data_IF_622234017065
#
_entry.id   IF_622234017065
#
_cell.length_a   1.000
_cell.length_b   1.000
_cell.length_c   1.000
_cell.angle_alpha   90.00
_cell.angle_beta   90.00
_cell.angle_gamma   90.00
#
_symmetry.space_group_name_H-M   'P 1'
#
loop_
_entity.id
_entity.type
_entity.pdbx_description
1 polymer ?
#
# COMPACT_ATOMS: atom_id res chain seq x y z
N UNK A 1 16.03 -1.55 -52.61
CA UNK A 1 15.28 -0.96 -52.70
C UNK A 1 15.82 0.88 -52.94
N UNK A 2 16.92 1.02 -53.61
CA UNK A 2 18.02 2.08 -53.50
C UNK A 2 18.15 3.04 -54.54
N UNK A 3 17.41 2.34 -55.62
CA UNK A 3 17.98 2.74 -56.81
C UNK A 3 16.59 3.63 -57.61
N UNK A 4 15.61 3.88 -57.28
CA UNK A 4 14.31 4.55 -57.93
C UNK A 4 14.38 5.77 -57.22
N UNK A 5 14.78 6.20 -55.95
CA UNK A 5 14.59 7.65 -55.75
C UNK A 5 15.84 8.34 -56.99
N UNK A 6 17.23 7.72 -56.82
CA UNK A 6 18.48 7.86 -58.19
C UNK A 6 17.61 8.20 -59.45
N UNK A 7 16.97 7.75 -60.02
CA UNK A 7 16.60 7.33 -61.16
C UNK A 7 15.37 9.04 -61.60
N UNK A 8 14.55 9.18 -60.38
CA UNK A 8 13.46 10.14 -60.18
C UNK A 8 14.44 11.47 -60.09
N UNK A 9 15.43 11.71 -59.56
CA UNK A 9 16.11 12.74 -59.34
C UNK A 9 16.55 13.51 -60.44
N UNK A 10 17.53 12.24 -61.68
CA UNK A 10 18.26 12.45 -62.63
C UNK A 10 17.30 12.73 -63.76
N UNK A 11 15.91 12.30 -63.27
CA UNK A 11 14.46 12.69 -64.44
C UNK A 11 14.39 14.34 -64.19
N UNK A 12 13.88 14.72 -62.90
CA UNK A 12 13.26 15.60 -63.01
C UNK A 12 14.68 16.78 -62.93
N UNK A 13 16.12 16.94 -62.61
CA UNK A 13 17.07 17.38 -63.06
C UNK A 13 17.36 17.97 -64.62
N UNK A 14 17.01 16.47 -65.47
CA UNK A 14 16.94 16.77 -67.27
C UNK A 14 15.84 17.26 -67.65
N UNK A 15 14.31 17.38 -66.60
CA UNK A 15 13.77 18.17 -67.22
C UNK A 15 13.44 19.86 -66.85
N UNK A 16 14.18 20.01 -65.75
CA UNK A 16 14.42 21.32 -64.94
C UNK A 16 15.89 21.95 -66.31
N UNK A 17 16.36 21.05 -66.17
CA UNK A 17 17.63 21.85 -67.49
C UNK A 17 17.03 21.69 -68.68
N UNK A 18 16.72 21.01 -69.12
CA UNK A 18 15.19 21.39 -70.71
C UNK A 18 14.47 22.58 -71.16
N UNK A 19 14.03 22.29 -69.81
CA UNK A 19 13.09 23.75 -69.44
C UNK A 19 13.85 25.01 -69.42
N UNK A 20 15.00 24.91 -69.17
CA UNK A 20 15.60 26.21 -68.83
C UNK A 20 16.45 26.73 -70.40
N UNK A 21 17.14 25.68 -70.62
CA UNK A 21 17.73 25.69 -72.15
C UNK A 21 16.51 26.03 -73.03
N UNK A 22 15.24 26.01 -72.98
CA UNK A 22 13.91 26.33 -73.82
C UNK A 22 13.47 28.12 -73.21
N UNK A 23 13.86 28.36 -71.82
CA UNK A 23 13.29 29.39 -71.71
C UNK A 23 14.36 30.26 -72.13
N UNK A 24 15.58 29.99 -72.45
CA UNK A 24 16.74 30.82 -72.29
C UNK A 24 16.77 30.67 -73.90
N UNK A 25 16.52 30.09 -75.12
CA UNK A 25 16.59 30.17 -76.58
C UNK A 25 14.99 30.90 -76.86
N UNK A 26 14.14 30.88 -75.59
CA UNK A 26 12.84 31.98 -75.98
C UNK A 26 13.04 33.18 -75.87
N UNK A 27 13.80 33.60 -74.46
CA UNK A 27 14.41 34.90 -74.50
C UNK A 27 15.05 35.79 -75.52
N UNK A 28 15.77 34.32 -76.02
CA UNK A 28 16.70 35.03 -76.94
C UNK A 28 16.07 34.95 -78.50
N UNK A 29 14.54 34.58 -78.52
CA UNK A 29 14.07 34.81 -79.88
C UNK A 29 13.16 36.07 -79.63
N UNK A 30 12.27 36.13 -78.96
CA UNK A 30 11.88 37.24 -78.75
C UNK A 30 12.26 38.72 -78.74
N UNK A 31 13.99 38.54 -78.81
CA UNK A 31 14.37 39.82 -79.15
C UNK A 31 14.81 39.95 -80.71
N UNK A 32 14.75 38.66 -81.30
CA UNK A 32 15.02 38.50 -82.48
C UNK A 32 13.24 38.28 -83.91
N UNK A 33 12.02 38.73 -82.82
CA UNK A 33 10.96 38.76 -83.81
C UNK A 33 10.63 37.98 -84.54
N UNK A 34 11.08 36.37 -84.43
CA UNK A 34 10.90 35.11 -85.04
C UNK A 34 9.92 34.26 -85.29
N UNK A 35 8.64 34.36 -85.57
CA UNK A 35 7.43 34.17 -85.65
C UNK A 35 7.68 32.50 -85.58
N UNK A 36 8.47 31.88 -86.51
CA UNK A 36 8.20 30.45 -87.13
C UNK A 36 8.97 29.50 -85.45
N UNK A 37 9.29 30.15 -84.42
CA UNK A 37 9.66 29.91 -83.22
C UNK A 37 8.81 29.62 -82.39
N UNK A 38 7.74 30.30 -82.45
CA UNK A 38 6.36 30.14 -81.73
C UNK A 38 5.66 29.14 -81.85
N UNK A 39 5.19 28.91 -83.06
CA UNK A 39 5.14 27.69 -83.58
C UNK A 39 5.56 26.29 -83.00
N UNK A 40 6.68 26.64 -82.60
CA UNK A 40 7.46 24.99 -82.14
C UNK A 40 7.72 24.98 -81.09
N UNK A 41 7.66 26.34 -79.87
CA UNK A 41 7.51 26.03 -78.62
C UNK A 41 6.39 25.77 -78.20
N UNK A 42 5.59 26.47 -78.75
CA UNK A 42 4.03 26.13 -77.88
C UNK A 42 3.62 24.84 -77.87
N UNK A 43 3.59 23.63 -78.93
CA UNK A 43 3.23 22.90 -78.76
C UNK A 43 3.96 21.71 -78.11
N UNK A 44 5.29 22.41 -77.67
CA UNK A 44 6.02 21.79 -76.70
C UNK A 44 5.80 21.79 -75.70
N UNK A 45 5.58 23.33 -74.77
CA UNK A 45 4.59 23.18 -73.58
C UNK A 45 3.49 22.52 -73.19
N UNK A 46 2.77 23.11 -74.31
CA UNK A 46 1.33 21.86 -74.26
C UNK A 46 1.71 20.06 -73.63
N UNK A 47 2.65 19.72 -74.60
CA UNK A 47 3.19 18.29 -74.44
C UNK A 47 3.35 18.68 -72.87
N UNK A 48 4.24 19.15 -72.42
CA UNK A 48 5.04 18.79 -71.22
C UNK A 48 3.75 18.84 -69.89
N UNK A 49 3.23 20.31 -70.46
CA UNK A 49 1.70 19.84 -69.29
C UNK A 49 0.87 19.19 -69.32
N UNK A 50 0.47 18.61 -70.39
CA UNK A 50 -0.08 17.16 -70.35
C UNK A 50 0.46 16.31 -69.55
N UNK A 51 1.69 15.81 -69.86
CA UNK A 51 2.51 14.87 -69.25
C UNK A 51 2.24 14.85 -68.11
N UNK A 52 2.82 16.15 -67.40
CA UNK A 52 2.89 16.45 -65.73
C UNK A 52 1.36 16.15 -65.39
N UNK A 53 0.72 16.89 -66.31
CA UNK A 53 -1.07 16.28 -65.83
C UNK A 53 -1.40 15.08 -65.30
N UNK A 54 -1.01 14.04 -66.63
CA UNK A 54 -1.16 12.45 -66.68
C UNK A 54 -0.56 11.78 -65.16
N UNK A 55 0.66 12.73 -64.71
CA UNK A 55 1.58 11.94 -63.52
C UNK A 55 1.11 12.58 -62.55
N UNK A 56 0.60 13.54 -62.61
CA UNK A 56 -0.09 14.31 -60.86
C UNK A 56 -1.41 13.42 -60.74
N UNK A 57 -2.21 13.30 -61.83
CA UNK A 57 -3.68 12.10 -61.54
C UNK A 57 -2.94 10.83 -60.89
N UNK A 58 -1.68 10.44 -61.64
CA UNK A 58 -1.06 8.76 -61.80
C UNK A 58 -0.91 8.48 -60.34
N UNK A 59 -0.29 9.93 -59.57
CA UNK A 59 0.32 9.81 -58.38
C UNK A 59 -0.42 10.22 -57.07
N UNK A 60 -1.73 10.96 -57.29
CA UNK A 60 -3.13 11.41 -56.76
C UNK A 60 -3.67 9.74 -56.20
N UNK A 61 -3.79 9.01 -57.19
CA UNK A 61 -4.92 7.81 -57.28
C UNK A 61 -3.66 6.70 -56.42
N UNK A 62 -2.37 6.83 -56.42
CA UNK A 62 -1.29 5.76 -55.90
C UNK A 62 -1.34 6.13 -54.33
N UNK A 63 -1.28 7.58 -54.39
CA UNK A 63 -1.37 7.86 -52.99
C UNK A 63 -2.83 7.57 -52.08
N UNK A 64 -3.76 8.29 -52.77
CA UNK A 64 -4.72 7.65 -52.17
C UNK A 64 -5.17 5.91 -51.89
N UNK A 65 -4.55 5.20 -52.54
CA UNK A 65 -4.79 3.92 -52.77
C UNK A 65 -4.53 3.32 -51.32
N UNK A 66 -3.02 4.19 -50.36
CA UNK A 66 -1.97 3.40 -49.38
C UNK A 66 -2.77 4.52 -48.71
N UNK A 67 -3.37 5.80 -48.93
CA UNK A 67 -4.32 5.74 -47.37
C UNK A 67 -5.08 5.30 -46.92
N UNK A 68 -6.04 4.48 -48.33
CA UNK A 68 -7.29 4.17 -48.10
C UNK A 68 -7.27 2.11 -47.62
N UNK A 69 -5.85 2.04 -47.63
CA UNK A 69 -5.84 0.20 -47.95
C UNK A 69 -6.31 -0.07 -45.69
N UNK A 70 -7.41 -0.42 -46.33
CA UNK A 70 -7.89 -0.49 -44.75
C UNK A 70 -7.30 -2.02 -44.17
N UNK A 71 -5.84 -2.99 -44.40
CA UNK A 71 -5.12 -3.48 -43.67
C UNK A 71 -4.53 -2.76 -42.92
N UNK A 72 -3.17 -2.03 -43.63
CA UNK A 72 -2.47 -1.48 -42.79
C UNK A 72 -2.66 -0.68 -41.89
N UNK A 73 -4.31 0.42 -42.08
CA UNK A 73 -4.90 0.50 -40.81
C UNK A 73 -5.30 0.01 -39.61
N UNK A 74 -6.06 -1.19 -40.53
CA UNK A 74 -6.12 -2.39 -39.13
C UNK A 74 -4.97 -2.96 -38.41
N UNK A 75 -4.18 -3.08 -38.90
CA UNK A 75 -2.43 -3.75 -38.29
C UNK A 75 -2.02 -2.61 -37.39
N UNK A 76 -2.06 -1.45 -37.44
CA UNK A 76 -1.69 -0.02 -36.92
C UNK A 76 -2.66 0.16 -35.79
N UNK A 77 -3.83 -0.07 -35.62
CA UNK A 77 -4.65 -0.11 -34.63
C UNK A 77 -4.75 -1.55 -33.86
N UNK A 78 -4.53 -2.78 -34.34
CA UNK A 78 -4.03 -3.42 -33.10
C UNK A 78 -2.54 -3.15 -32.81
N UNK A 79 -1.56 -3.14 -33.26
CA UNK A 79 -0.42 -2.80 -32.82
C UNK A 79 -0.53 -2.07 -31.25
N UNK A 80 -1.30 -0.50 -31.82
CA UNK A 80 -1.62 0.10 -30.96
C UNK A 80 -2.35 -0.68 -29.76
N UNK A 81 -3.27 -0.70 -29.58
CA UNK A 81 -4.23 -1.87 -28.35
C UNK A 81 -3.11 -2.74 -28.00
N UNK A 82 -2.29 -3.39 -28.80
CA UNK A 82 -1.43 -4.28 -27.95
C UNK A 82 0.20 -3.45 -27.14
N UNK A 83 0.28 -2.35 -27.52
CA UNK A 83 1.09 -1.36 -26.89
C UNK A 83 0.63 -0.70 -25.63
N UNK A 84 -0.78 -0.49 -26.13
CA UNK A 84 -1.33 0.04 -24.72
C UNK A 84 -1.47 -0.98 -23.58
N UNK A 85 -1.90 -2.08 -23.79
CA UNK A 85 -2.45 -3.24 -23.21
C UNK A 85 -0.98 -3.53 -22.57
N UNK A 86 0.11 -3.63 -22.89
CA UNK A 86 1.34 -4.18 -22.48
C UNK A 86 1.73 -2.87 -21.09
N UNK A 87 1.55 -1.77 -21.76
CA UNK A 87 2.05 -0.57 -21.26
C UNK A 87 1.07 -0.23 -19.46
N UNK A 88 -0.15 -1.18 -19.70
CA UNK A 88 -1.20 -0.69 -18.63
C UNK A 88 -0.99 -2.16 -18.04
N UNK A 89 -0.17 -3.25 -18.14
CA UNK A 89 0.06 -4.67 -17.79
C UNK A 89 0.81 -3.81 -16.46
N UNK A 90 1.90 -3.45 -17.23
CA UNK A 90 3.09 -3.37 -16.68
C UNK A 90 3.07 -2.11 -15.76
N UNK A 91 2.46 -1.08 -15.60
CA UNK A 91 1.73 -0.10 -14.65
C UNK A 91 1.21 -0.52 -13.52
N UNK A 92 0.40 -2.07 -13.63
CA UNK A 92 -0.15 -2.50 -12.96
C UNK A 92 0.58 -3.30 -11.62
N UNK A 93 1.55 -3.64 -12.60
CA UNK A 93 2.01 -5.11 -11.90
C UNK A 93 3.25 -4.31 -10.72
N UNK A 94 3.63 -3.17 -11.21
CA UNK A 94 4.84 -1.94 -10.91
C UNK A 94 3.92 -1.18 -9.35
N UNK A 95 2.95 -1.02 -9.91
CA UNK A 95 1.44 -0.59 -8.49
C UNK A 95 1.54 -2.07 -7.45
N UNK A 96 1.19 -3.06 -7.59
CA UNK A 96 0.69 -4.44 -7.02
C UNK A 96 2.50 -4.65 -6.46
N UNK A 97 3.40 -4.50 -7.27
CA UNK A 97 4.74 -5.08 -6.47
C UNK A 97 4.83 -3.95 -5.38
N UNK A 98 4.55 -2.87 -5.89
CA UNK A 98 4.85 -1.65 -4.81
C UNK A 98 3.81 -1.72 -3.57
N UNK A 99 2.63 -2.01 -3.70
CA UNK A 99 1.67 -2.09 -2.32
C UNK A 99 2.01 -3.40 -1.18
N UNK A 100 2.76 -4.42 -2.22
CA UNK A 100 3.42 -5.53 -1.91
C UNK A 100 4.25 -5.02 -0.77
N UNK A 101 5.48 -4.59 -1.18
CA UNK A 101 6.33 -4.18 -0.64
C UNK A 101 6.05 -3.22 0.59
N UNK A 102 5.03 -2.31 0.52
CA UNK A 102 5.12 -1.45 1.64
C UNK A 102 4.03 -2.43 3.10
N UNK A 103 3.49 -3.29 2.43
CA UNK A 103 3.07 -3.90 3.38
C UNK A 103 3.44 -4.83 3.95
N UNK A 104 4.67 -5.64 3.61
CA UNK A 104 5.51 -6.07 3.95
C UNK A 104 6.79 -5.42 5.15
N UNK A 105 6.71 -4.03 4.34
CA UNK A 105 7.50 -3.03 5.45
C UNK A 105 7.11 -3.08 6.33
N UNK A 106 5.26 -2.42 6.41
CA UNK A 106 5.02 -1.92 7.46
C UNK A 106 4.74 -2.95 8.59
N UNK A 107 4.66 -4.56 7.85
CA UNK A 107 4.44 -5.52 8.70
C UNK A 107 6.20 -5.54 9.54
N UNK A 108 6.96 -5.40 8.79
CA UNK A 108 8.47 -5.66 9.28
C UNK A 108 8.63 -5.05 10.97
N UNK A 109 8.53 -3.62 10.28
CA UNK A 109 8.21 -2.15 11.66
C UNK A 109 7.47 -2.72 12.49
N UNK A 110 6.53 -3.12 12.40
CA UNK A 110 5.20 -3.25 13.57
C UNK A 110 6.19 -4.85 14.56
N UNK A 111 6.38 -5.63 13.72
CA UNK A 111 7.33 -6.51 14.67
C UNK A 111 8.50 -5.99 14.83
N UNK A 112 8.81 -5.29 14.64
CA UNK A 112 10.00 -4.46 15.24
C UNK A 112 10.03 -4.24 16.10
N UNK A 113 8.78 -3.11 16.05
CA UNK A 113 8.10 -1.87 17.68
C UNK A 113 7.46 -3.39 18.59
N UNK A 114 7.40 -4.22 17.66
CA UNK A 114 6.95 -5.35 19.07
C UNK A 114 8.01 -6.33 19.98
N UNK A 115 8.65 -6.68 19.38
CA UNK A 115 10.27 -6.76 19.58
C UNK A 115 11.35 -6.22 20.46
N UNK A 116 11.37 -5.05 20.01
CA UNK A 116 11.71 -3.46 21.14
C UNK A 116 10.81 -3.43 22.52
N UNK A 117 9.45 -3.48 22.34
CA UNK A 117 8.30 -3.37 23.97
C UNK A 117 8.65 -4.17 24.26
N UNK A 118 8.68 -5.75 23.88
CA UNK A 118 9.20 -6.99 24.69
C UNK A 118 10.32 -7.22 25.45
N UNK A 119 11.36 -6.89 24.23
CA UNK A 119 12.84 -6.56 24.84
C UNK A 119 13.05 -5.56 25.96
N UNK A 120 12.59 -4.27 25.90
CA UNK A 120 12.27 -2.97 27.29
C UNK A 120 11.39 -3.89 28.36
N UNK A 121 10.64 -4.64 28.43
CA UNK A 121 9.65 -5.27 28.95
C UNK A 121 10.53 -6.49 29.82
N UNK A 122 11.29 -7.68 28.90
CA UNK A 122 12.56 -8.49 29.85
C UNK A 122 13.38 -7.96 29.93
N UNK A 123 13.81 -6.72 29.55
CA UNK A 123 15.04 -6.03 30.73
C UNK A 123 14.53 -6.14 31.64
N UNK A 124 15.39 -6.43 32.97
CA UNK A 124 14.41 -6.01 34.59
C UNK A 124 14.86 -4.52 34.71
N UNK A 125 14.14 -3.49 34.87
CA UNK A 125 14.21 -2.68 35.16
C UNK A 125 14.47 -2.60 36.57
N UNK A 126 15.70 -2.04 37.22
CA UNK A 126 16.21 -2.44 38.48
C UNK A 126 14.54 -2.03 38.79
N UNK A 127 14.10 -2.18 40.29
CA UNK A 127 13.05 -1.38 40.70
C UNK A 127 13.95 -0.28 41.41
N UNK A 128 13.54 0.83 40.60
CA UNK A 128 13.51 1.76 41.63
C UNK A 128 12.67 2.63 42.46
N UNK A 129 12.86 1.19 43.49
CA UNK A 129 12.91 0.65 45.11
C UNK A 129 13.95 0.87 45.36
N UNK A 130 14.59 1.31 45.69
CA UNK A 130 16.50 1.62 46.53
C UNK A 130 16.98 2.28 46.23
N UNK A 131 16.80 3.58 46.60
CA UNK A 131 17.61 4.72 47.02
C UNK A 131 16.79 5.74 46.83
N UNK A 132 16.83 6.80 47.73
CA UNK A 132 15.71 8.08 47.85
C UNK A 132 14.57 8.65 47.54
N UNK A 133 13.48 7.67 47.95
CA UNK A 133 12.33 8.59 48.43
C UNK A 133 11.95 7.90 49.53
N UNK A 134 12.55 8.05 50.88
CA UNK A 134 11.79 8.05 51.90
C UNK A 134 10.90 9.21 51.97
N UNK A 135 9.58 8.56 52.09
CA UNK A 135 8.09 9.98 52.49
C UNK A 135 6.97 10.08 51.06
N UNK A 136 6.93 8.74 50.34
CA UNK A 136 6.16 8.77 49.86
C UNK A 136 5.86 7.53 49.46
N UNK A 137 4.74 6.55 50.37
CA UNK A 137 4.07 5.70 49.86
C UNK A 137 4.07 5.23 48.45
N UNK A 138 4.33 4.92 47.74
CA UNK A 138 3.26 4.55 46.16
C UNK A 138 1.65 3.86 46.84
N UNK A 139 0.88 4.15 46.37
CA UNK A 139 -0.12 3.50 46.63
C UNK A 139 -0.12 2.36 45.61
N UNK A 140 -0.81 0.98 46.28
CA UNK A 140 -0.71 -0.53 45.93
C UNK A 140 -1.75 -0.24 44.83
N UNK A 141 -2.96 0.81 44.94
CA UNK A 141 -3.79 0.80 43.30
C UNK A 141 -2.63 1.41 41.90
N UNK A 142 -1.67 2.40 42.37
CA UNK A 142 -1.12 2.40 40.81
C UNK A 142 -0.42 1.40 40.96
N UNK A 143 0.68 0.29 41.94
CA UNK A 143 1.14 -0.45 41.25
C UNK A 143 0.18 -1.93 40.73
N UNK A 144 -0.97 -2.21 41.31
CA UNK A 144 -1.96 -2.84 40.49
C UNK A 144 -2.24 -2.33 38.66
N UNK A 145 -2.27 -0.85 38.54
CA UNK A 145 -2.64 -0.44 37.64
C UNK A 145 -1.82 -1.00 36.79
N UNK A 146 -0.35 -0.87 36.87
CA UNK A 146 0.85 -1.31 35.92
C UNK A 146 0.68 -2.61 35.86
N UNK A 147 0.70 -3.53 36.98
CA UNK A 147 0.56 -4.85 36.91
C UNK A 147 -0.48 -5.17 35.26
N UNK A 148 -1.72 -4.37 35.34
CA UNK A 148 -3.45 -4.72 34.95
C UNK A 148 -2.60 -4.22 33.16
N UNK A 149 -1.76 -3.41 33.13
CA UNK A 149 -1.18 -2.77 31.63
C UNK A 149 -0.21 -3.84 30.96
N UNK A 150 0.96 -4.31 32.12
CA UNK A 150 1.51 -4.97 31.42
C UNK A 150 0.92 -6.41 31.52
N UNK A 151 -0.31 -7.12 31.89
CA UNK A 151 -0.72 -8.33 31.62
C UNK A 151 -1.41 -8.15 30.02
N UNK A 152 -2.19 -6.83 30.03
CA UNK A 152 -2.88 -6.76 29.05
C UNK A 152 -1.70 -6.65 27.57
N UNK A 153 -0.59 -6.11 27.74
CA UNK A 153 0.57 -5.80 26.31
C UNK A 153 1.09 -7.08 26.21
N UNK A 154 1.42 -7.71 27.13
CA UNK A 154 1.60 -9.75 27.38
C UNK A 154 0.91 -10.39 26.31
N UNK A 155 -0.58 -10.22 26.47
CA UNK A 155 -1.89 -11.03 26.20
C UNK A 155 -2.12 -10.42 24.55
N UNK A 156 -1.40 -9.46 24.41
CA UNK A 156 -1.47 -8.88 22.50
C UNK A 156 -0.03 -10.08 21.71
N UNK A 157 0.50 -10.38 22.14
CA UNK A 157 1.64 -11.11 22.15
C UNK A 157 1.64 -12.33 22.59
N UNK A 158 0.61 -13.14 22.57
CA UNK A 158 0.51 -14.58 23.11
C UNK A 158 1.94 -15.71 23.24
N UNK A 159 2.69 -15.51 22.17
CA UNK A 159 3.32 -16.44 21.78
C UNK A 159 4.73 -16.35 22.21
N UNK A 160 5.31 -14.52 22.86
CA UNK A 160 5.88 -14.68 23.57
C UNK A 160 6.01 -14.47 24.98
N UNK A 161 5.08 -15.11 25.56
CA UNK A 161 4.81 -15.35 27.02
C UNK A 161 5.62 -16.51 27.68
N UNK A 162 6.94 -16.23 28.19
CA UNK A 162 7.33 -17.07 28.70
C UNK A 162 7.46 -16.25 30.74
N UNK A 163 6.81 -15.79 30.87
CA UNK A 163 6.10 -15.56 32.46
C UNK A 163 5.41 -14.13 32.45
N UNK A 164 3.92 -14.28 33.50
CA UNK A 164 3.12 -13.82 33.19
C UNK A 164 3.37 -12.79 34.90
N UNK A 165 3.55 -11.92 35.01
CA UNK A 165 3.37 -11.04 36.26
C UNK A 165 2.77 -11.37 37.18
N UNK A 166 3.11 -11.52 38.32
CA UNK A 166 2.31 -11.57 39.89
C UNK A 166 1.37 -10.29 40.25
N UNK A 167 0.36 -10.13 40.36
CA UNK A 167 -0.56 -8.97 41.42
C UNK A 167 0.08 -8.70 42.18
N UNK A 168 -0.08 -7.02 42.64
CA UNK A 168 0.69 -6.91 44.01
C UNK A 168 -0.04 -6.92 45.01
N UNK A 169 0.79 -7.97 45.91
CA UNK A 169 0.46 -8.82 47.28
C UNK A 169 -0.29 -7.54 48.34
N UNK A 170 -1.33 -7.69 49.17
CA UNK A 170 -1.59 -6.59 50.01
C UNK A 170 -2.34 -7.45 50.79
N UNK A 171 -2.63 -6.24 52.30
CA UNK A 171 -3.65 -7.31 53.07
C UNK A 171 -4.73 -7.75 52.49
N UNK A 172 -5.77 -8.63 52.92
CA UNK A 172 -6.87 -9.05 52.29
C UNK A 172 -8.18 -7.96 52.86
N UNK A 173 -8.81 -7.60 52.09
CA UNK A 173 -9.57 -6.49 52.86
C UNK A 173 -10.98 -7.10 53.84
N UNK A 174 -11.14 -8.38 53.71
CA UNK A 174 -12.15 -9.03 54.59
C UNK A 174 -11.41 -9.51 56.12
N UNK A 175 -10.18 -8.80 56.27
CA UNK A 175 -9.75 -9.98 57.13
C UNK A 175 -9.47 -11.18 57.51
N UNK A 176 -8.09 -11.62 58.06
CA UNK A 176 -7.77 -12.95 58.17
C UNK A 176 -7.97 -14.07 57.14
N UNK A 177 -8.20 -13.53 56.20
CA UNK A 177 -7.90 -14.51 54.63
C UNK A 177 -6.61 -15.31 54.38
N UNK A 178 -6.54 -16.28 54.65
CA UNK A 178 -4.90 -17.45 53.84
C UNK A 178 -5.45 -17.98 52.81
N UNK A 179 -6.66 -17.71 52.10
CA UNK A 179 -7.32 -18.52 50.75
C UNK A 179 -6.50 -17.69 49.92
N UNK A 180 -5.09 -18.32 49.28
CA UNK A 180 -4.24 -17.28 48.09
C UNK A 180 -4.80 -18.69 47.00
N UNK A 181 -4.81 -17.98 45.68
CA UNK A 181 -5.10 -18.63 44.70
C UNK A 181 -3.55 -19.46 44.12
N UNK A 182 -3.83 -20.63 43.36
CA UNK A 182 -2.64 -21.47 42.81
C UNK A 182 -1.70 -20.63 42.12
N UNK A 183 -2.26 -19.77 41.33
CA UNK A 183 -1.78 -19.30 39.56
C UNK A 183 -1.52 -17.52 39.92
N UNK A 184 -2.19 -16.84 41.01
CA UNK A 184 -2.03 -15.63 41.25
C UNK A 184 -1.63 -14.98 42.63
N UNK A 185 -1.37 -16.47 43.14
CA UNK A 185 -0.81 -15.81 44.92
C UNK A 185 -1.72 -15.45 45.88
N UNK A 186 -2.72 -14.37 45.09
CA UNK A 186 -3.26 -13.50 45.61
C UNK A 186 -4.89 -14.03 46.41
N UNK A 187 -5.38 -13.49 46.75
CA UNK A 187 -6.91 -13.89 47.33
C UNK A 187 -7.80 -13.50 46.93
N UNK A 188 -8.56 -13.84 45.94
CA UNK A 188 -9.78 -13.15 45.35
C UNK A 188 -10.81 -11.87 45.68
N UNK A 189 -10.60 -11.73 47.50
CA UNK A 189 -11.31 -10.62 47.55
C UNK A 189 -10.49 -9.40 47.38
N UNK A 190 -9.28 -9.57 47.85
CA UNK A 190 -7.88 -8.48 47.28
C UNK A 190 -7.91 -7.90 45.96
N UNK A 191 -7.75 -8.79 44.61
CA UNK A 191 -7.94 -9.31 43.78
C UNK A 191 -8.98 -8.14 43.01
N UNK A 192 -10.59 -8.50 44.12
CA UNK A 192 -11.85 -7.68 43.19
C UNK A 192 -11.62 -6.68 44.18
N UNK A 193 -11.22 -6.25 45.49
CA UNK A 193 -10.78 -4.78 45.82
C UNK A 193 -9.96 -4.47 44.82
N UNK A 194 -8.76 -4.49 44.07
CA UNK A 194 -7.79 -3.90 43.13
C UNK A 194 -9.18 -3.41 42.54
N UNK A 195 -9.58 -4.15 41.52
CA UNK A 195 -10.63 -3.61 40.45
C UNK A 195 -11.71 -2.42 40.55
N UNK A 196 -12.18 -2.52 41.63
CA UNK A 196 -13.04 -1.82 42.32
C UNK A 196 -12.38 -0.38 43.08
N UNK A 197 -11.18 -0.45 43.56
CA UNK A 197 -10.17 0.81 43.92
C UNK A 197 -9.71 1.32 42.48
N UNK A 198 -9.39 0.74 41.66
CA UNK A 198 -9.14 1.41 40.03
C UNK A 198 -10.14 2.26 39.37
N UNK A 199 -11.35 2.22 39.86
CA UNK A 199 -12.37 2.97 39.53
C UNK A 199 -12.55 2.90 37.93
N UNK A 200 -12.84 1.59 37.35
CA UNK A 200 -12.75 1.39 35.62
C UNK A 200 -14.57 1.34 35.67
N UNK A 201 -14.60 1.61 34.30
CA UNK A 201 -15.71 2.34 33.63
C UNK A 201 -15.91 0.46 33.55
N UNK A 202 -17.64 0.63 33.13
CA UNK A 202 -18.47 -0.57 33.15
C UNK A 202 -18.02 -0.83 31.24
N UNK A 203 -17.52 -0.06 30.72
CA UNK A 203 -17.16 -0.83 29.58
C UNK A 203 -15.94 -1.35 29.80
N UNK A 204 -14.71 -0.28 30.72
CA UNK A 204 -12.99 -1.10 30.62
C UNK A 204 -13.13 -2.38 31.54
N UNK A 205 -14.04 -2.67 32.43
CA UNK A 205 -14.77 -3.79 33.14
C UNK A 205 -14.51 -5.11 31.71
N UNK A 206 -15.69 -5.17 31.01
CA UNK A 206 -15.91 -6.01 30.26
C UNK A 206 -14.93 -6.15 29.47
N UNK A 207 -14.55 -5.04 29.06
CA UNK A 207 -13.24 -5.29 27.79
C UNK A 207 -12.14 -6.46 28.74
N UNK A 208 -11.81 -5.91 29.91
CA UNK A 208 -11.01 -6.78 30.67
C UNK A 208 -11.61 -8.79 30.42
N UNK A 209 -12.52 -8.35 30.83
CA UNK A 209 -13.32 -9.73 30.96
C UNK A 209 -13.22 -10.84 29.41
N UNK A 210 -13.26 -9.65 28.66
CA UNK A 210 -13.30 -10.07 27.15
C UNK A 210 -11.45 -10.86 27.08
N UNK A 211 -10.44 -9.87 27.17
CA UNK A 211 -9.49 -9.79 27.39
C UNK A 211 -9.02 -11.79 28.28
N UNK A 212 -9.43 -11.54 29.55
CA UNK A 212 -8.91 -12.84 30.24
C UNK A 212 -9.92 -14.10 29.96
N UNK A 213 -10.25 -13.84 29.39
CA UNK A 213 -12.16 -14.81 28.55
C UNK A 213 -10.81 -15.75 28.16
N UNK A 214 -11.20 -17.47 29.06
CA UNK A 214 -10.35 -18.82 28.96
C UNK A 214 -10.37 -19.34 27.59
N UNK A 215 -11.51 -19.25 26.70
CA UNK A 215 -11.72 -19.59 25.02
C UNK A 215 -10.88 -18.12 24.23
N UNK A 216 -11.15 -17.33 24.95
CA UNK A 216 -10.17 -16.24 23.96
C UNK A 216 -9.18 -16.33 23.58
N UNK A 217 -9.28 -16.12 22.35
CA UNK A 217 -8.08 -16.50 21.42
C UNK A 217 -6.24 -15.98 21.75
N UNK A 218 -6.22 -15.02 22.55
CA UNK A 218 -5.43 -14.58 23.47
C UNK A 218 -4.69 -15.47 24.56
N UNK A 219 -6.10 -16.19 24.94
CA UNK A 219 -5.23 -17.02 25.89
C UNK A 219 -4.95 -18.59 25.63
N UNK A 220 -5.66 -18.71 24.79
CA UNK A 220 -5.47 -19.90 24.10
C UNK A 220 -4.30 -19.82 22.30
N UNK A 221 -3.24 -18.67 22.53
CA UNK A 221 -2.59 -18.70 21.33
C UNK A 221 -1.22 -18.79 22.26
N UNK A 222 -1.31 -18.79 23.77
CA UNK A 222 0.26 -19.37 24.51
C UNK A 222 0.75 -20.48 24.27
N UNK A 223 2.12 -20.15 24.12
CA UNK A 223 2.81 -21.85 24.21
C UNK A 223 2.56 -22.55 25.32
N UNK A 224 2.49 -23.68 24.78
CA UNK A 224 2.00 -25.06 25.37
C UNK A 224 2.73 -25.17 26.98
N UNK A 225 3.92 -24.84 27.73
CA UNK A 225 4.41 -25.05 28.62
C UNK A 225 4.05 -23.73 29.58
N UNK A 226 3.45 -22.38 29.07
CA UNK A 226 2.99 -21.36 30.17
C UNK A 226 1.72 -21.53 29.99
N UNK A 227 0.34 -22.33 29.11
CA UNK A 227 -0.88 -22.42 28.61
C UNK A 227 -1.59 -23.01 29.78
N UNK A 228 -0.89 -23.81 30.33
CA UNK A 228 -2.26 -24.18 31.71
C UNK A 228 -1.94 -23.39 32.66
N UNK A 229 -0.96 -22.80 32.99
CA UNK A 229 -1.19 -21.53 34.19
C UNK A 229 -1.43 -19.94 33.37
N UNK A 230 -1.57 -19.71 32.40
CA UNK A 230 -2.15 -18.55 31.95
C UNK A 230 -3.69 -18.66 31.58
N UNK A 231 -4.37 -20.00 31.30
CA UNK A 231 -5.79 -20.71 31.79
C UNK A 231 -6.37 -19.95 33.01
N UNK A 232 -5.35 -21.12 34.27
CA UNK A 232 -5.74 -20.48 35.39
C UNK A 232 -5.74 -19.69 35.68
N UNK A 233 -5.06 -18.06 35.65
CA UNK A 233 -4.95 -17.39 35.84
C UNK A 233 -6.43 -16.82 35.49
N UNK A 234 -6.20 -16.95 34.26
CA UNK A 234 -7.75 -16.36 33.13
C UNK A 234 -8.98 -16.60 33.89
N UNK A 235 -8.76 -17.69 34.74
CA UNK A 235 -10.19 -18.49 35.03
C UNK A 235 -10.26 -17.75 36.13
N UNK A 236 -9.57 -17.63 37.08
CA UNK A 236 -9.56 -16.91 38.32
C UNK A 236 -10.05 -15.01 37.96
N UNK A 237 -9.47 -14.94 37.40
CA UNK A 237 -9.57 -13.08 37.03
C UNK A 237 -10.88 -12.93 36.42
N UNK A 238 -11.55 -13.78 35.89
CA UNK A 238 -12.52 -13.81 35.13
C UNK A 238 -14.15 -14.05 36.15
N UNK A 239 -13.27 -14.78 37.05
CA UNK A 239 -14.90 -14.89 38.06
C UNK A 239 -14.42 -13.65 38.95
N UNK A 240 -13.63 -12.95 39.34
CA UNK A 240 -13.37 -11.98 39.65
C UNK A 240 -14.32 -10.73 39.30
N UNK A 241 -13.93 -10.79 38.32
CA UNK A 241 -14.56 -9.55 36.96
C UNK A 241 -15.80 -10.01 37.64
N UNK A 242 -16.26 -10.78 37.17
CA UNK A 242 -18.01 -11.07 36.95
C UNK A 242 -18.59 -10.67 38.04
N UNK A 243 -17.98 -10.62 39.51
CA UNK A 243 -18.42 -10.59 40.74
C UNK A 243 -18.49 -9.22 41.28
N UNK A 244 -17.48 -8.24 40.38
CA UNK A 244 -16.96 -7.00 40.26
C UNK A 244 -17.88 -6.25 39.73
N UNK A 245 -18.63 -6.73 38.37
CA UNK A 245 -19.78 -6.13 37.38
C UNK A 245 -20.99 -6.21 38.36
N UNK A 246 -21.31 -7.37 38.64
CA UNK A 246 -22.49 -7.85 39.57
C UNK A 246 -22.70 -6.67 40.52
N UNK A 247 -21.69 -6.38 41.47
CA UNK A 247 -21.71 -5.62 42.37
C UNK A 247 -21.84 -3.88 41.51
N UNK A 248 -21.10 -3.89 41.05
CA UNK A 248 -21.26 -2.22 40.42
C UNK A 248 -22.91 -2.39 39.81
N UNK A 249 -23.42 -3.62 39.46
CA UNK A 249 -25.09 -3.67 38.62
C UNK A 249 -25.65 -2.86 40.10
N UNK A 250 -25.72 -3.65 40.82
CA UNK A 250 -26.08 -3.89 42.13
C UNK A 250 -26.24 -1.87 43.12
N UNK A 251 -25.49 -1.21 42.89
CA UNK A 251 -24.63 -0.56 43.30
C UNK A 251 -25.19 0.65 42.63
N UNK A 252 -25.66 0.59 40.77
CA UNK A 252 -26.24 1.48 40.16
C UNK A 252 -27.54 1.31 40.58
N UNK A 253 -28.17 0.22 40.66
CA UNK A 253 -29.48 0.03 40.65
C UNK A 253 -30.33 0.73 42.42
N UNK A 254 -29.62 0.73 43.57
CA UNK A 254 -29.94 1.02 44.91
C UNK A 254 -29.43 2.63 44.48
N UNK A 255 -29.24 3.33 43.60
CA UNK A 255 -28.78 4.70 43.47
C UNK A 255 -30.07 5.54 42.66
N UNK A 256 -31.06 4.70 41.86
CA UNK A 256 -32.47 5.34 41.42
C UNK A 256 -33.48 4.84 42.30
#
# INVERSE_FOLDING_TARGET
>A
MADQTGLEFIAVVAIITFCLVLCLKFSLVLLRGNVYLLCTVIPVVFLVLAILREFEEALHIRLAKEISDPAARAKRHSERRDYQERRYREHLATREAHEEYYKKESERLWQEEQERVLRDYRQPRAPRYGRETSNLAVPVSAVFAVWRKDCRTLLQTPELITKIPLPPHDSCPRGRCNLRSDYLKICSHRLKQFYIDSNLEEKELKDELRLWHPNGARVNQVSGEYREKVLGMANEIVQVLQEALEDLGRMKNNLR
#
